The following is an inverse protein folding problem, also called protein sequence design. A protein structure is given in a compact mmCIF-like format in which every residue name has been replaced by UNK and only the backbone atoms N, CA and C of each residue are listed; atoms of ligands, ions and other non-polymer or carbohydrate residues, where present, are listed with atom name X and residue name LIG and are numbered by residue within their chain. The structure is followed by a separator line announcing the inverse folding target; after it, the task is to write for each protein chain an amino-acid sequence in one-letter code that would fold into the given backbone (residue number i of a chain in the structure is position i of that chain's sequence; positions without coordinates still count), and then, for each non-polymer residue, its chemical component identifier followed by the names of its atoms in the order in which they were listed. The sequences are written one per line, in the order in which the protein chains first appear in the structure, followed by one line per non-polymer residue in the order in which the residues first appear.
data_IF_299412574924
#
_entry.id   IF_299412574924
#
_cell.length_a   1.000
_cell.length_b   1.000
_cell.length_c   1.000
_cell.angle_alpha   90.00
_cell.angle_beta   90.00
_cell.angle_gamma   90.00
#
_symmetry.space_group_name_H-M   'P 1'
#
loop_
_entity.id
_entity.type
_entity.pdbx_description
1 polymer ?
#
# COMPACT_ATOMS: atom_id res chain seq x y z
N UNK A 1 -12.58 18.57 4.12
CA UNK A 1 -11.32 20.09 3.52
C UNK A 1 -10.76 20.15 2.33
N UNK A 2 -11.08 21.06 1.38
CA UNK A 2 -10.52 20.36 0.51
C UNK A 2 -10.03 21.94 -0.12
N UNK A 3 -8.93 21.80 -1.04
CA UNK A 3 -8.09 23.59 -1.30
C UNK A 3 -8.04 23.08 -3.22
N UNK A 4 -8.29 23.98 -3.95
CA UNK A 4 -8.43 23.97 -5.38
C UNK A 4 -7.77 25.12 -5.87
N UNK A 5 -6.72 24.97 -6.62
CA UNK A 5 -5.93 26.04 -6.82
C UNK A 5 -5.60 25.65 -8.14
N UNK A 6 -4.52 27.21 -9.21
CA UNK A 6 -4.53 26.29 -10.45
C UNK A 6 -3.12 25.72 -10.44
N UNK A 7 -2.37 25.69 -9.93
CA UNK A 7 -1.37 24.87 -9.74
C UNK A 7 -0.63 24.00 -8.62
N UNK A 8 -1.75 23.59 -7.27
CA UNK A 8 -1.89 23.17 -6.08
C UNK A 8 -3.35 22.33 -5.68
N UNK A 9 -3.42 21.22 -5.33
CA UNK A 9 -4.60 20.98 -4.82
C UNK A 9 -4.37 20.30 -3.76
N UNK A 10 -5.25 20.40 -2.41
CA UNK A 10 -4.94 19.16 -1.63
C UNK A 10 -6.42 18.87 -0.81
N UNK A 11 -6.45 17.67 -0.26
CA UNK A 11 -7.56 17.33 0.40
C UNK A 11 -7.34 16.93 1.94
N UNK A 12 -8.06 17.29 2.73
CA UNK A 12 -7.79 16.54 4.62
C UNK A 12 -9.09 16.13 4.42
N UNK A 13 -9.24 14.38 4.95
CA UNK A 13 -10.18 14.34 5.89
C UNK A 13 -9.90 13.53 6.87
N UNK A 14 -10.87 13.67 7.70
CA UNK A 14 -10.63 12.92 9.39
C UNK A 14 -12.01 11.95 9.13
N UNK A 15 -12.35 11.38 9.86
CA UNK A 15 -12.84 9.91 9.97
C UNK A 15 -12.67 9.42 11.25
N UNK A 16 -14.05 9.08 11.35
CA UNK A 16 -14.18 7.83 12.92
C UNK A 16 -15.18 6.88 12.74
N UNK A 17 -14.92 5.67 12.33
CA UNK A 17 -16.11 4.41 12.11
C UNK A 17 -16.21 3.96 13.86
N UNK A 18 -17.24 3.78 13.67
CA UNK A 18 -17.68 2.55 14.82
C UNK A 18 -18.25 1.42 14.45
N UNK A 19 -18.08 0.22 14.56
CA UNK A 19 -18.30 -1.06 14.31
C UNK A 19 -18.53 -2.03 15.22
N UNK A 20 -19.85 -2.57 15.03
CA UNK A 20 -20.53 -3.46 16.39
C UNK A 20 -20.46 -4.83 14.92
N UNK A 21 -20.41 -6.31 16.31
CA UNK A 21 -20.58 -7.39 15.75
C UNK A 21 -19.53 -7.42 14.35
N UNK A 22 -18.50 -7.07 14.06
CA UNK A 22 -16.99 -7.46 13.49
C UNK A 22 -16.85 -8.96 13.42
N UNK A 23 -16.76 -9.71 12.18
CA UNK A 23 -16.46 -10.76 12.18
C UNK A 23 -15.12 -10.71 11.41
N UNK A 24 -14.39 -11.78 12.74
CA UNK A 24 -12.54 -12.01 12.50
C UNK A 24 -12.73 -13.43 13.20
N UNK A 25 -11.57 -13.98 12.08
CA UNK A 25 -11.24 -15.53 12.24
C UNK A 25 -9.86 -15.09 13.27
N UNK A 26 -10.12 -15.71 14.81
CA UNK A 26 -9.09 -15.51 15.73
C UNK A 26 -8.77 -16.88 15.90
N UNK A 27 -7.91 -16.82 16.32
CA UNK A 27 -6.50 -18.52 17.39
C UNK A 27 -7.46 -18.55 18.47
N UNK A 28 -7.69 -19.83 18.25
CA UNK A 28 -8.67 -20.48 19.60
C UNK A 28 -7.70 -21.47 20.23
N UNK A 29 -7.93 -21.75 21.47
CA UNK A 29 -6.67 -22.53 22.06
C UNK A 29 -7.27 -24.25 21.68
N UNK A 30 -6.25 -25.24 20.73
CA UNK A 30 -6.41 -26.49 20.31
C UNK A 30 -7.03 -27.06 21.38
N UNK A 31 -8.13 -28.06 20.82
CA UNK A 31 -8.84 -29.36 21.73
C UNK A 31 -8.05 -30.52 22.16
N UNK A 32 -7.91 -30.74 23.08
CA UNK A 32 -7.45 -32.55 23.63
C UNK A 32 -7.25 -33.38 22.03
N UNK A 33 -8.50 -33.45 21.46
CA UNK A 33 -9.16 -34.19 20.22
C UNK A 33 -8.02 -33.59 19.45
N UNK A 34 -8.26 -32.19 18.72
CA UNK A 34 -7.03 -31.69 17.87
C UNK A 34 -5.74 -31.99 17.91
N UNK A 35 -5.39 -31.59 19.31
CA UNK A 35 -4.07 -32.28 19.80
C UNK A 35 -3.51 -34.03 19.38
N UNK A 36 -4.48 -34.55 19.20
CA UNK A 36 -4.13 -36.33 19.43
C UNK A 36 -3.46 -35.97 17.40
N UNK A 37 -4.57 -34.97 16.56
CA UNK A 37 -4.19 -34.88 15.16
C UNK A 37 -3.02 -33.95 14.69
N UNK A 38 -2.30 -33.87 15.59
CA UNK A 38 -1.12 -32.88 15.70
C UNK A 38 -1.54 -31.86 14.95
N UNK A 39 -2.43 -31.03 15.22
CA UNK A 39 -3.03 -29.50 14.97
C UNK A 39 -2.46 -28.81 16.25
N UNK A 40 -1.99 -28.14 15.36
CA UNK A 40 -0.95 -27.02 16.66
C UNK A 40 -1.13 -25.98 16.47
N UNK A 41 -2.86 -25.71 15.64
CA UNK A 41 -3.46 -23.97 15.66
C UNK A 41 -4.96 -24.46 14.69
N UNK A 42 -5.62 -24.10 15.98
CA UNK A 42 -7.09 -23.74 15.55
C UNK A 42 -7.56 -22.47 15.65
N UNK A 43 -8.38 -22.29 13.82
CA UNK A 43 -8.87 -20.75 13.93
C UNK A 43 -10.47 -20.88 13.79
N UNK A 44 -11.17 -19.99 14.75
CA UNK A 44 -12.81 -19.83 14.30
C UNK A 44 -12.82 -18.62 14.16
N UNK A 45 -14.23 -18.26 13.30
CA UNK A 45 -14.73 -17.31 13.23
C UNK A 45 -15.63 -17.21 14.49
N UNK A 46 -15.36 -15.34 14.93
CA UNK A 46 -15.92 -15.07 16.03
C UNK A 46 -16.38 -13.81 15.70
N UNK A 47 -17.34 -13.05 16.20
CA UNK A 47 -18.17 -11.66 16.43
C UNK A 47 -17.41 -11.02 17.25
N UNK A 48 -16.06 -10.07 17.15
CA UNK A 48 -15.92 -9.29 17.99
C UNK A 48 -16.58 -8.15 18.34
N UNK A 49 -16.33 -8.24 19.50
CA UNK A 49 -17.85 -7.35 20.51
C UNK A 49 -18.06 -5.42 19.33
N UNK A 50 -16.96 -5.07 19.16
CA UNK A 50 -17.02 -3.68 19.28
C UNK A 50 -15.31 -3.23 18.94
N UNK A 51 -15.31 -2.43 17.15
CA UNK A 51 -14.37 -1.76 16.67
C UNK A 51 -14.55 -0.37 16.13
N UNK A 52 -13.62 -0.21 16.58
CA UNK A 52 -13.21 1.29 16.14
C UNK A 52 -11.88 2.35 15.20
N UNK A 53 -11.99 2.81 14.58
CA UNK A 53 -11.21 3.56 13.44
C UNK A 53 -11.37 4.71 13.38
N UNK A 54 -10.15 5.56 13.78
CA UNK A 54 -10.19 7.00 14.14
C UNK A 54 -9.09 7.31 13.16
N UNK A 55 -9.13 8.02 11.90
CA UNK A 55 -8.32 7.86 10.87
C UNK A 55 -8.54 9.99 10.15
N UNK A 56 -7.27 10.30 9.48
CA UNK A 56 -7.11 11.07 8.76
C UNK A 56 -5.93 10.81 7.72
N UNK A 57 -7.07 11.35 6.32
CA UNK A 57 -6.63 11.08 4.89
C UNK A 57 -6.27 12.66 4.35
N UNK A 58 -4.71 12.75 4.00
CA UNK A 58 -4.19 13.85 3.27
C UNK A 58 -3.54 13.28 1.99
N UNK A 59 -4.14 14.37 0.83
CA UNK A 59 -3.80 13.98 -0.22
C UNK A 59 -3.12 15.54 -1.33
N UNK A 60 -2.43 15.81 -2.10
CA UNK A 60 -1.92 16.77 -2.44
C UNK A 60 -1.83 16.63 -3.82
N UNK A 61 -1.87 17.70 -5.22
CA UNK A 61 -1.16 17.46 -6.60
C UNK A 61 -0.75 18.57 -6.53
N UNK A 62 0.63 18.81 -7.28
CA UNK A 62 1.40 19.96 -7.07
C UNK A 62 2.08 20.19 -8.50
N UNK A 63 1.38 21.32 -9.58
CA UNK A 63 1.95 21.32 -10.89
C UNK A 63 2.76 22.92 -10.81
N UNK A 64 4.17 22.79 -10.41
CA UNK A 64 5.05 23.87 -10.72
C UNK A 64 5.26 24.69 -12.05
N UNK A 65 5.09 23.59 -12.75
CA UNK A 65 5.50 24.31 -14.40
C UNK A 65 4.73 22.83 -14.81
N UNK A 66 4.39 23.21 -16.57
CA UNK A 66 3.35 22.45 -17.15
C UNK A 66 3.94 20.98 -17.26
N UNK A 67 5.65 20.72 -17.33
CA UNK A 67 6.66 20.02 -17.42
C UNK A 67 6.72 19.09 -16.17
N UNK A 68 6.29 19.21 -15.07
CA UNK A 68 6.43 18.60 -13.86
C UNK A 68 5.39 18.64 -12.89
N UNK A 69 4.69 17.35 -12.59
CA UNK A 69 3.77 17.01 -11.35
C UNK A 69 4.22 16.49 -10.18
N UNK A 70 3.85 16.75 -9.39
CA UNK A 70 4.71 16.35 -7.97
C UNK A 70 2.97 15.71 -6.85
N UNK A 71 2.89 14.66 -6.32
CA UNK A 71 1.65 14.14 -5.57
C UNK A 71 1.88 13.09 -4.68
N UNK A 72 0.94 13.13 -3.66
CA UNK A 72 1.34 12.42 -2.46
C UNK A 72 0.15 11.66 -1.68
N UNK A 73 -0.12 11.26 -0.88
CA UNK A 73 -1.07 11.03 -0.35
C UNK A 73 -0.43 10.76 1.08
N UNK A 74 -0.87 10.80 2.41
CA UNK A 74 -0.49 10.40 3.47
C UNK A 74 -2.12 9.80 4.77
N UNK A 75 -1.86 8.50 5.01
CA UNK A 75 -2.95 8.36 6.08
C UNK A 75 -2.89 7.93 7.39
N UNK A 76 -3.30 8.50 8.18
CA UNK A 76 -3.38 8.23 9.31
C UNK A 76 -4.61 7.08 9.89
N UNK A 77 -4.48 5.96 10.38
CA UNK A 77 -5.50 5.47 11.15
C UNK A 77 -4.87 4.54 12.16
N UNK A 78 -5.82 4.61 13.02
CA UNK A 78 -6.04 3.69 14.59
C UNK A 78 -7.06 2.59 15.06
N UNK A 79 -6.97 1.71 13.88
CA UNK A 79 -8.16 0.86 14.19
C UNK A 79 -7.60 -0.49 15.67
N UNK A 80 -9.05 -0.38 16.22
CA UNK A 80 -8.29 -0.84 17.10
C UNK A 80 -9.72 -1.97 17.12
N UNK A 81 -10.01 -3.19 17.73
CA UNK A 81 -11.26 -3.96 18.50
C UNK A 81 -11.00 -4.45 20.11
N UNK A 82 -12.24 -4.80 20.66
CA UNK A 82 -12.29 -5.21 21.86
C UNK A 82 -12.53 -6.72 20.87
N UNK A 83 -11.37 -7.80 21.46
CA UNK A 83 -11.60 -8.94 21.53
C UNK A 83 -12.41 -9.72 22.43
N UNK A 84 -12.91 -11.21 22.32
CA UNK A 84 -13.84 -12.10 22.66
C UNK A 84 -12.84 -12.40 23.96
N UNK A 85 -13.56 -13.28 25.23
CA UNK A 85 -12.99 -13.53 26.75
C UNK A 85 -11.86 -14.44 26.44
N UNK A 86 -11.77 -15.28 25.57
CA UNK A 86 -10.80 -16.62 25.09
C UNK A 86 -9.69 -15.97 24.74
N UNK A 87 -9.44 -14.73 24.94
CA UNK A 87 -7.96 -14.36 24.63
C UNK A 87 -7.29 -13.41 26.62
N UNK A 88 -7.99 -14.14 27.32
CA UNK A 88 -7.28 -13.73 28.38
C UNK A 88 -7.31 -12.20 29.40
N UNK A 89 -5.82 -12.32 29.44
CA UNK A 89 -6.08 -10.47 30.15
C UNK A 89 -6.05 -9.79 28.91
N UNK A 90 -6.50 -9.56 27.62
CA UNK A 90 -6.88 -8.76 27.01
C UNK A 90 -8.45 -8.91 26.47
N UNK A 91 -9.21 -9.36 27.42
CA UNK A 91 -10.72 -9.08 27.53
C UNK A 91 -11.35 -7.51 27.83
N UNK A 92 -12.19 -7.64 27.24
CA UNK A 92 -12.27 -5.80 27.01
C UNK A 92 -11.37 -5.39 26.70
N UNK A 93 -9.79 -5.15 26.56
CA UNK A 93 -9.42 -4.15 26.10
C UNK A 93 -9.41 -4.27 24.37
N UNK A 94 -9.06 -2.53 24.57
CA UNK A 94 -9.30 -2.09 22.73
C UNK A 94 -7.41 -2.21 22.12
N UNK A 95 -7.30 -3.51 21.11
CA UNK A 95 -6.43 -3.90 20.86
C UNK A 95 -6.16 -3.58 18.82
N UNK A 96 -5.26 -3.77 18.60
CA UNK A 96 -4.78 -3.12 17.07
C UNK A 96 -5.60 -4.51 16.58
N UNK A 97 -6.45 -4.27 15.23
CA UNK A 97 -6.75 -5.04 14.29
C UNK A 97 -5.53 -5.35 13.59
N UNK A 98 -5.24 -7.44 13.67
CA UNK A 98 -4.50 -7.77 12.85
C UNK A 98 -3.91 -7.28 11.39
N UNK A 99 -2.75 -7.50 11.14
CA UNK A 99 -2.66 -6.82 9.72
C UNK A 99 -2.40 -5.68 9.59
N UNK A 100 -2.91 -4.32 10.45
CA UNK A 100 -2.70 -3.69 10.36
C UNK A 100 -1.65 -2.84 10.67
N UNK A 101 -1.83 -1.38 10.02
CA UNK A 101 -0.44 -0.59 10.15
C UNK A 101 -1.18 0.94 9.99
N UNK A 102 -0.34 1.84 10.79
CA UNK A 102 -1.25 3.19 11.37
C UNK A 102 -0.78 4.21 10.35
N UNK A 103 0.38 4.20 9.95
CA UNK A 103 0.77 5.03 8.72
C UNK A 103 1.23 4.53 7.21
N UNK A 104 0.59 5.24 6.30
CA UNK A 104 1.12 4.59 4.95
C UNK A 104 1.16 6.27 3.95
N UNK A 105 2.23 6.01 3.57
CA UNK A 105 2.58 7.34 2.66
C UNK A 105 2.82 6.59 1.35
N UNK A 106 2.39 7.45 0.18
CA UNK A 106 2.87 7.58 -1.23
C UNK A 106 3.05 8.82 -1.92
N UNK A 107 4.12 8.94 -2.70
CA UNK A 107 5.20 9.76 -3.38
C UNK A 107 4.83 9.75 -4.68
N UNK A 108 4.67 10.92 -5.68
CA UNK A 108 4.69 10.43 -7.13
C UNK A 108 5.72 11.73 -7.57
N UNK A 109 6.22 11.53 -8.22
CA UNK A 109 7.19 12.82 -9.51
C UNK A 109 6.68 12.59 -10.47
N UNK A 110 6.89 12.95 -11.45
CA UNK A 110 6.60 12.94 -12.72
C UNK A 110 7.40 14.28 -13.28
N UNK A 111 7.92 14.12 -14.74
CA UNK A 111 8.86 15.39 -15.33
C UNK A 111 8.48 14.35 -16.92
N UNK A 112 8.04 15.41 -17.79
CA UNK A 112 7.76 15.31 -19.35
C UNK A 112 8.07 16.48 -19.80
N UNK A 113 9.00 16.15 -21.11
CA UNK A 113 9.45 17.04 -22.49
C UNK A 113 9.10 16.71 -23.12
N UNK A 114 8.76 17.77 -24.22
CA UNK A 114 8.94 17.03 -25.41
C UNK A 114 9.25 18.32 -26.71
N UNK A 115 10.50 17.62 -26.95
CA UNK A 115 11.33 18.28 -28.52
C UNK A 115 10.69 17.83 -29.49
N UNK A 116 10.10 18.87 -30.55
CA UNK A 116 9.74 18.58 -31.75
C UNK A 116 8.97 16.90 -32.25
N UNK A 117 10.11 16.08 -32.03
CA UNK A 117 9.44 14.24 -32.71
C UNK A 117 9.54 13.70 -31.87
N UNK A 118 9.95 13.87 -30.54
CA UNK A 118 10.60 12.96 -29.04
C UNK A 118 9.87 13.37 -28.01
N UNK A 119 9.44 12.67 -27.41
CA UNK A 119 9.07 12.62 -25.91
C UNK A 119 9.28 11.71 -24.77
N UNK A 120 9.82 13.02 -23.92
CA UNK A 120 10.88 12.04 -22.67
C UNK A 120 9.98 12.58 -21.61
N UNK A 121 9.59 11.12 -20.89
CA UNK A 121 9.39 11.35 -19.31
C UNK A 121 9.73 10.54 -18.63
N UNK A 122 9.92 11.02 -17.12
CA UNK A 122 10.54 10.54 -15.99
C UNK A 122 9.44 10.44 -15.17
N UNK A 123 9.43 9.25 -13.91
CA UNK A 123 8.60 9.07 -13.15
C UNK A 123 9.09 8.26 -12.08
N UNK A 124 9.10 8.81 -10.86
CA UNK A 124 9.19 8.65 -9.30
C UNK A 124 7.96 8.38 -8.76
N UNK A 125 8.19 7.08 -7.89
CA UNK A 125 7.09 6.67 -7.17
C UNK A 125 7.53 5.84 -5.77
N UNK A 126 7.01 6.35 -4.37
CA UNK A 126 7.23 5.65 -3.44
C UNK A 126 5.99 5.54 -2.86
N UNK A 127 6.39 4.41 -1.89
CA UNK A 127 4.87 3.97 -0.86
C UNK A 127 6.29 3.29 0.35
N UNK A 128 5.57 3.57 1.42
CA UNK A 128 5.51 3.42 2.55
C UNK A 128 4.89 3.04 3.37
N UNK A 129 4.74 2.29 4.32
CA UNK A 129 3.42 1.43 5.22
C UNK A 129 4.48 1.35 6.78
N UNK A 130 4.08 1.91 7.35
CA UNK A 130 4.46 1.81 9.29
C UNK A 130 4.39 0.52 9.42
N UNK A 131 5.15 -0.36 10.39
CA UNK A 131 4.63 -1.33 11.29
C UNK A 131 3.70 -2.27 11.17
N UNK A 132 3.37 -3.08 11.12
CA UNK A 132 2.11 -3.79 10.74
C UNK A 132 1.99 -4.59 12.52
N UNK A 133 0.80 -4.39 13.11
CA UNK A 133 0.46 -5.11 14.40
C UNK A 133 -0.16 -6.50 13.97
N UNK A 134 0.02 -7.16 15.22
CA UNK A 134 -0.66 -8.26 15.54
C UNK A 134 -0.62 -8.99 16.99
N UNK A 135 -2.13 -8.74 17.12
CA UNK A 135 -2.47 -9.43 18.60
C UNK A 135 -1.58 -10.74 19.23
N UNK A 136 -1.38 -11.48 18.46
CA UNK A 136 -0.98 -13.05 19.10
C UNK A 136 0.70 -13.32 18.37
N UNK A 137 0.78 -12.09 17.79
CA UNK A 137 2.69 -12.49 16.74
C UNK A 137 3.49 -11.35 16.90
N UNK A 138 4.55 -11.20 16.80
CA UNK A 138 5.34 -10.47 16.48
C UNK A 138 4.68 -9.88 15.65
N UNK A 139 4.87 -8.10 15.75
CA UNK A 139 4.43 -7.16 14.91
C UNK A 139 5.90 -7.18 13.35
N UNK A 140 4.81 -7.17 12.10
CA UNK A 140 5.35 -7.38 10.91
C UNK A 140 6.40 -5.81 10.52
N UNK A 141 7.65 -5.60 9.98
CA UNK A 141 8.75 -4.61 10.02
C UNK A 141 7.57 -3.58 9.17
N UNK A 142 7.54 -2.57 9.27
CA UNK A 142 7.39 -1.30 8.55
C UNK A 142 8.46 -1.36 7.04
N UNK A 143 7.97 -0.85 5.98
CA UNK A 143 8.44 -0.90 4.93
C UNK A 143 8.77 0.31 3.71
N UNK A 144 9.15 0.77 2.70
CA UNK A 144 9.32 1.21 1.80
C UNK A 144 9.39 0.76 0.40
N UNK A 145 8.52 1.08 -0.84
CA UNK A 145 9.15 0.76 -1.92
C UNK A 145 9.19 1.40 -3.30
N UNK A 146 10.07 1.48 -3.48
CA UNK A 146 10.63 2.70 -4.59
C UNK A 146 10.33 2.28 -6.44
N UNK A 147 9.98 3.19 -7.38
CA UNK A 147 9.88 2.61 -8.55
C UNK A 147 10.83 3.33 -9.15
N UNK A 148 11.33 3.88 -10.59
CA UNK A 148 11.48 4.66 -10.96
C UNK A 148 11.32 4.03 -13.07
N UNK A 149 10.88 5.00 -13.48
CA UNK A 149 10.97 4.31 -14.79
C UNK A 149 10.94 5.87 -15.61
N UNK A 150 11.34 5.74 -16.90
CA UNK A 150 11.49 6.35 -18.34
C UNK A 150 10.10 6.06 -19.45
N UNK A 151 10.03 6.90 -20.37
CA UNK A 151 9.05 6.75 -21.15
C UNK A 151 9.97 7.49 -22.03
N UNK A 152 9.78 6.43 -23.25
CA UNK A 152 10.69 7.51 -24.54
C UNK A 152 9.56 7.07 -25.84
N UNK A 153 8.76 8.30 -26.40
CA UNK A 153 7.86 8.30 -27.55
C UNK A 153 8.65 9.04 -28.79
N UNK A 154 8.44 8.62 -29.69
CA UNK A 154 8.87 8.88 -31.14
C UNK A 154 7.31 9.27 -31.84
N UNK A 155 7.17 10.66 -31.83
CA UNK A 155 5.53 11.22 -32.33
C UNK A 155 5.79 11.45 -33.48
N UNK A 156 6.49 11.53 -34.37
CA UNK A 156 6.46 12.37 -35.79
C UNK A 156 6.61 11.37 -36.99
N UNK A 157 6.35 9.89 -36.73
CA UNK A 157 6.70 9.24 -37.88
C UNK A 157 5.41 8.80 -38.54
N UNK A 158 5.53 8.88 -40.03
CA UNK A 158 4.53 9.08 -41.05
C UNK A 158 2.99 8.38 -40.35
N UNK A 159 3.69 7.07 -40.36
CA UNK A 159 2.39 5.88 -40.04
C UNK A 159 2.05 5.24 -38.75
N UNK A 160 3.04 5.38 -37.88
CA UNK A 160 3.40 4.99 -36.61
C UNK A 160 3.31 6.02 -35.95
N UNK A 161 3.47 5.43 -34.04
CA UNK A 161 4.14 6.11 -33.08
C UNK A 161 5.08 5.09 -32.38
N UNK A 162 6.06 4.90 -31.69
CA UNK A 162 6.60 4.04 -31.48
C UNK A 162 6.91 4.73 -29.87
N UNK A 163 6.31 4.13 -28.60
CA UNK A 163 6.99 4.18 -27.58
C UNK A 163 7.37 2.99 -26.76
N UNK A 164 8.69 3.42 -26.22
CA UNK A 164 9.66 2.18 -24.83
C UNK A 164 9.56 2.58 -23.52
N UNK A 165 9.41 2.14 -22.57
CA UNK A 165 9.04 2.36 -21.97
C UNK A 165 10.44 1.14 -20.96
N UNK A 166 11.39 1.67 -20.12
CA UNK A 166 12.22 1.07 -19.43
C UNK A 166 12.15 1.75 -17.59
N UNK A 167 12.03 0.47 -16.61
CA UNK A 167 11.91 1.45 -15.45
C UNK A 167 12.52 0.12 -14.36
N UNK A 168 12.76 0.25 -12.98
CA UNK A 168 13.19 -0.77 -12.23
C UNK A 168 12.00 -0.65 -10.90
N UNK A 169 11.93 -1.61 -10.80
CA UNK A 169 10.27 -1.86 -9.44
C UNK A 169 11.21 -2.45 -8.23
N UNK A 170 10.88 -1.51 -7.15
CA UNK A 170 11.52 -2.15 -5.78
C UNK A 170 13.03 -1.71 -5.88
N UNK A 171 13.41 -0.27 -5.77
CA UNK A 171 14.86 -0.18 -6.61
C UNK A 171 15.66 -0.38 -5.31
N UNK A 172 15.28 -0.31 -3.88
CA UNK A 172 16.07 -0.65 -3.01
C UNK A 172 16.12 -2.35 -2.76
N UNK A 173 15.34 -3.08 -3.10
CA UNK A 173 15.58 -4.44 -3.01
C UNK A 173 14.95 -5.05 -1.75
N UNK A 174 13.85 -4.34 -1.52
CA UNK A 174 13.10 -4.85 -0.46
C UNK A 174 12.65 -5.92 -0.33
N UNK A 175 13.00 -6.77 0.84
CA UNK A 175 12.00 -8.36 0.74
C UNK A 175 11.61 -8.42 2.17
N UNK A 176 10.45 -8.70 2.25
CA UNK A 176 9.64 -9.08 3.51
C UNK A 176 9.66 -10.22 3.74
N UNK A 177 10.65 -10.72 4.93
CA UNK A 177 10.87 -11.74 5.76
C UNK A 177 10.10 -12.14 6.43
N UNK A 178 9.54 -11.19 7.05
CA UNK A 178 8.17 -11.13 8.41
C UNK A 178 6.96 -10.74 7.94
N UNK A 179 6.99 -11.09 6.78
CA UNK A 179 4.78 -11.02 6.30
C UNK A 179 3.96 -10.86 7.09
N UNK A 180 3.66 -11.70 8.17
CA UNK A 180 2.99 -11.54 8.73
C UNK A 180 3.29 -12.11 10.87
N UNK A 181 4.72 -11.43 10.65
CA UNK A 181 4.88 -10.69 12.17
C UNK A 181 6.10 -12.14 12.12
N UNK A 182 6.10 -13.38 11.62
CA UNK A 182 6.76 -14.42 11.72
C UNK A 182 7.96 -14.89 10.27
N UNK A 183 8.96 -15.38 10.78
CA UNK A 183 9.66 -15.61 9.34
C UNK A 183 9.21 -17.06 8.62
N UNK A 184 8.24 -16.54 7.54
CA UNK A 184 7.90 -17.35 6.65
C UNK A 184 7.95 -16.96 5.42
N UNK A 185 8.28 -17.89 4.28
CA UNK A 185 8.27 -17.65 2.70
C UNK A 185 7.42 -16.07 2.32
N UNK A 186 8.09 -15.08 1.88
CA UNK A 186 7.84 -14.01 1.31
C UNK A 186 7.24 -13.99 0.08
N UNK A 187 6.03 -13.10 -0.41
CA UNK A 187 5.50 -13.08 -1.38
C UNK A 187 6.05 -11.81 -2.16
N UNK A 188 6.90 -10.79 -1.44
CA UNK A 188 7.31 -9.64 -2.00
C UNK A 188 8.46 -10.27 -2.83
N UNK A 189 8.28 -9.63 -4.42
CA UNK A 189 9.21 -9.42 -5.17
C UNK A 189 10.53 -8.78 -5.07
N UNK A 190 11.86 -9.28 -4.97
CA UNK A 190 12.58 -8.33 -4.66
C UNK A 190 12.73 -7.23 -6.02
N UNK A 191 13.89 -6.41 -6.14
CA UNK A 191 14.50 -5.42 -7.55
C UNK A 191 14.06 -6.26 -8.69
N UNK A 192 12.86 -5.40 -9.71
CA UNK A 192 12.58 -6.24 -10.80
C UNK A 192 12.74 -4.97 -11.85
N UNK A 193 13.59 -5.22 -13.15
CA UNK A 193 13.59 -4.65 -14.23
C UNK A 193 12.57 -5.05 -15.26
N UNK A 194 12.15 -3.90 -15.82
CA UNK A 194 11.32 -4.28 -17.30
C UNK A 194 11.53 -3.13 -18.52
N UNK A 195 11.22 -3.56 -19.68
CA UNK A 195 10.92 -2.89 -20.72
C UNK A 195 9.95 -3.37 -21.55
N UNK A 196 9.17 -2.49 -22.19
CA UNK A 196 8.16 -2.28 -23.00
C UNK A 196 8.32 -1.74 -24.31
N UNK A 197 7.74 -1.94 -25.34
CA UNK A 197 7.99 -1.54 -27.00
C UNK A 197 5.87 -1.37 -27.17
N UNK A 198 5.31 -0.10 -27.53
CA UNK A 198 4.60 0.02 -28.12
C UNK A 198 4.49 0.65 -29.46
N UNK A 199 4.10 -0.08 -30.48
CA UNK A 199 4.11 0.51 -31.78
C UNK A 199 2.49 0.67 -32.15
N UNK A 200 1.65 1.87 -32.26
CA UNK A 200 0.77 2.70 -32.73
C UNK A 200 0.51 2.97 -33.94
N UNK A 201 -0.14 2.25 -35.06
CA UNK A 201 -0.49 2.46 -36.37
C UNK A 201 -1.54 3.98 -36.66
N UNK A 202 -0.95 4.60 -37.22
CA UNK A 202 -2.33 5.91 -37.39
C UNK A 202 -3.04 5.39 -38.45
N UNK A 203 -4.54 5.46 -38.18
CA UNK A 203 -5.38 5.27 -39.27
C UNK A 203 -5.20 6.20 -40.37
N UNK A 204 -5.52 6.27 -41.67
CA UNK A 204 -5.71 7.64 -42.59
C UNK A 204 -6.44 8.36 -42.38
#
# INVERSE_FOLDING_TARGET
MEYVGSKFQASLTGYANFIRNMIELVEIKVTPEEKLLEIEKSKRYTNLTKARIYGMDFTFNYRPVKDIMLGGGYSYADPKAQYAADKGDNYMKYLYIDATSNHNATLNATWQHTWNRYRLGLGVYGRYQSTRHYVNDNNADGFQTWRINTAHTLMKMRFWTLTMNIGVDNLFDYVDRTPFGRNRATSTPGRNFYASALIKFKNK
#
